data_IF_103583044985
#
_entry.id   IF_103583044985
#
_cell.length_a   1.000
_cell.length_b   1.000
_cell.length_c   1.000
_cell.angle_alpha   90.00
_cell.angle_beta   90.00
_cell.angle_gamma   90.00
#
_symmetry.space_group_name_H-M   'P 1'
#
loop_
_entity.id
_entity.type
_entity.pdbx_description
1 polymer ?
#
# COMPACT_ATOMS: atom_id res chain seq x y z
N UNK A 1 -1.41 -18.40 26.17
CA UNK A 1 -1.92 -17.66 25.47
C UNK A 1 -2.39 -16.44 25.31
N UNK A 2 -3.80 -16.47 25.17
CA UNK A 2 -4.05 -15.05 24.55
C UNK A 2 -3.47 -14.15 26.14
N UNK A 3 -3.79 -14.30 27.37
CA UNK A 3 -3.57 -13.40 28.45
C UNK A 3 -1.84 -13.11 28.64
N UNK A 4 -1.02 -14.58 27.89
CA UNK A 4 0.59 -14.27 28.15
C UNK A 4 1.05 -13.04 26.79
N UNK A 5 -0.07 -13.44 25.51
CA UNK A 5 0.52 -12.23 24.30
C UNK A 5 0.26 -11.09 24.83
N UNK A 6 -0.85 -10.79 25.55
CA UNK A 6 -1.40 -9.28 26.31
C UNK A 6 -0.48 -9.10 27.49
N UNK A 7 0.21 -9.82 27.99
CA UNK A 7 0.94 -9.34 29.32
C UNK A 7 2.40 -8.59 28.15
N UNK A 8 3.10 -9.89 27.30
CA UNK A 8 4.20 -9.18 26.89
C UNK A 8 4.06 -8.33 26.19
N UNK A 9 3.05 -7.89 25.71
CA UNK A 9 2.72 -6.82 24.79
C UNK A 9 2.56 -5.22 25.74
N UNK A 10 1.86 -5.67 26.79
CA UNK A 10 1.15 -4.30 27.93
C UNK A 10 2.46 -3.24 27.89
N UNK A 11 3.82 -3.57 28.04
CA UNK A 11 4.79 -2.40 28.27
C UNK A 11 4.74 -1.32 27.19
N UNK A 12 4.36 -1.68 26.14
CA UNK A 12 4.93 -0.99 24.81
C UNK A 12 3.58 -0.78 24.30
N UNK A 13 2.32 -0.81 24.87
CA UNK A 13 1.27 -0.11 23.81
C UNK A 13 0.72 1.47 23.41
N UNK A 14 2.16 2.36 24.16
CA UNK A 14 2.09 3.69 23.91
C UNK A 14 2.69 3.78 22.84
N UNK A 15 4.33 3.54 22.55
CA UNK A 15 5.06 3.10 21.75
C UNK A 15 5.44 1.60 21.19
N UNK A 16 4.99 0.86 20.28
CA UNK A 16 5.27 -0.11 19.69
C UNK A 16 6.86 0.11 19.09
N UNK A 17 7.35 1.25 18.36
CA UNK A 17 8.70 1.20 17.99
C UNK A 17 9.74 0.82 19.15
N UNK A 18 9.26 1.28 20.13
CA UNK A 18 10.16 0.90 21.85
C UNK A 18 9.96 -0.55 21.87
N UNK A 19 9.45 -1.29 21.82
CA UNK A 19 9.28 -2.76 21.47
C UNK A 19 10.47 -3.21 20.19
N UNK A 20 10.26 -3.47 19.31
CA UNK A 20 11.00 -2.94 18.03
C UNK A 20 12.78 -2.71 18.24
N UNK A 21 12.94 -1.58 19.06
CA UNK A 21 14.05 -1.40 19.49
C UNK A 21 14.73 -2.24 20.59
N UNK A 22 14.26 -2.62 21.47
CA UNK A 22 14.09 -3.09 22.93
C UNK A 22 14.48 -4.40 22.46
N UNK A 23 13.77 -5.47 21.64
CA UNK A 23 14.19 -6.41 20.86
C UNK A 23 15.69 -6.15 19.85
N UNK A 24 15.50 -5.98 18.98
CA UNK A 24 16.78 -5.32 18.64
C UNK A 24 17.86 -5.44 19.47
N UNK A 25 18.31 -4.82 20.64
CA UNK A 25 18.94 -4.38 21.47
C UNK A 25 19.49 -5.61 22.29
N UNK A 26 18.36 -6.29 22.32
CA UNK A 26 18.05 -7.68 22.82
C UNK A 26 18.48 -7.64 24.29
N UNK A 27 17.54 -6.42 24.77
CA UNK A 27 16.78 -5.80 26.05
C UNK A 27 15.65 -7.00 26.39
N UNK A 28 15.61 -6.95 25.61
CA UNK A 28 14.16 -7.91 25.81
C UNK A 28 13.62 -9.13 24.59
N UNK A 29 12.76 -10.52 25.23
CA UNK A 29 12.39 -11.65 24.72
C UNK A 29 11.33 -11.37 23.68
N UNK A 30 11.24 -11.50 22.19
CA UNK A 30 10.58 -11.10 21.09
C UNK A 30 8.96 -11.39 22.26
N UNK A 31 8.07 -11.08 21.83
CA UNK A 31 6.74 -11.59 22.21
C UNK A 31 5.81 -12.43 21.06
N UNK A 32 6.93 -13.14 20.05
CA UNK A 32 6.29 -14.09 18.69
C UNK A 32 6.24 -15.53 19.00
N UNK A 33 7.10 -15.73 20.40
CA UNK A 33 6.00 -17.28 20.47
C UNK A 33 4.34 -17.07 21.62
N UNK A 34 4.41 -16.30 22.07
CA UNK A 34 3.09 -15.36 22.71
C UNK A 34 2.29 -15.79 21.56
N UNK A 35 2.29 -15.34 20.51
CA UNK A 35 1.85 -14.56 19.16
C UNK A 35 1.55 -16.15 18.71
N UNK A 36 2.82 -16.45 18.19
CA UNK A 36 2.12 -17.91 17.24
C UNK A 36 1.45 -19.23 18.21
N UNK A 37 1.66 -19.43 19.48
CA UNK A 37 0.29 -19.97 20.73
C UNK A 37 -0.72 -19.84 20.47
N UNK A 38 -1.09 -18.56 20.11
CA UNK A 38 -2.37 -17.97 20.40
C UNK A 38 -3.26 -18.15 19.23
N UNK A 39 -2.39 -17.93 17.86
CA UNK A 39 -2.84 -18.32 16.28
C UNK A 39 -3.02 -19.47 16.04
N UNK A 40 -2.12 -20.37 16.63
CA UNK A 40 -2.10 -21.73 16.89
C UNK A 40 -3.22 -22.49 17.44
N UNK A 41 -3.67 -22.05 19.02
CA UNK A 41 -5.63 -22.31 19.31
C UNK A 41 -6.12 -21.70 18.36
N UNK A 42 -6.65 -20.68 17.79
CA UNK A 42 -7.58 -20.01 17.03
C UNK A 42 -7.72 -20.82 15.78
N UNK A 43 -6.68 -21.18 15.11
CA UNK A 43 -6.49 -22.06 13.81
C UNK A 43 -7.50 -23.38 14.16
N UNK A 44 -6.97 -24.18 15.47
CA UNK A 44 -7.72 -25.29 15.68
C UNK A 44 -9.24 -24.75 16.03
N UNK A 45 -9.66 -23.90 16.25
CA UNK A 45 -10.88 -23.50 16.65
C UNK A 45 -11.89 -23.33 15.59
N UNK A 46 -11.08 -22.20 14.59
CA UNK A 46 -11.49 -22.31 12.79
C UNK A 46 -12.02 -23.81 12.31
N UNK A 47 -11.35 -24.99 12.47
CA UNK A 47 -11.13 -26.07 11.90
C UNK A 47 -12.61 -26.79 12.36
N UNK A 48 -12.77 -26.40 13.64
CA UNK A 48 -14.18 -26.71 13.72
C UNK A 48 -15.61 -26.02 13.62
N UNK A 49 -15.28 -24.74 13.66
CA UNK A 49 -16.63 -23.78 12.70
C UNK A 49 -17.01 -23.88 11.39
N UNK A 50 -18.11 -23.08 11.49
CA UNK A 50 -18.95 -23.32 9.93
C UNK A 50 -17.75 -21.88 9.25
N UNK A 51 -17.68 -22.16 8.26
CA UNK A 51 -16.40 -21.28 7.51
C UNK A 51 -17.52 -19.27 7.27
N UNK A 52 -18.77 -19.32 7.51
CA UNK A 52 -19.14 -18.06 7.34
C UNK A 52 -19.27 -17.48 8.76
N UNK A 53 -18.63 -18.25 9.75
CA UNK A 53 -19.05 -16.99 11.36
C UNK A 53 -17.85 -15.86 11.32
N UNK A 54 -18.45 -14.46 10.61
CA UNK A 54 -17.71 -13.12 10.63
C UNK A 54 -17.11 -12.78 12.10
N UNK A 55 -17.82 -13.57 13.13
CA UNK A 55 -17.15 -12.95 14.30
C UNK A 55 -15.27 -14.10 14.59
N UNK A 56 -15.42 -15.04 14.05
CA UNK A 56 -14.36 -15.95 14.00
C UNK A 56 -13.48 -15.12 13.13
N UNK A 57 -13.39 -14.87 11.85
CA UNK A 57 -13.05 -14.07 10.79
C UNK A 57 -12.20 -13.00 11.54
N UNK A 58 -12.86 -12.50 12.36
CA UNK A 58 -12.83 -10.86 12.43
C UNK A 58 -11.79 -11.04 13.71
N UNK A 59 -11.82 -12.67 14.66
CA UNK A 59 -11.09 -13.23 15.28
C UNK A 59 -9.96 -12.77 14.72
N UNK A 60 -9.69 -14.32 13.82
CA UNK A 60 -8.36 -14.66 13.14
C UNK A 60 -7.17 -13.45 12.63
N UNK A 61 -8.05 -12.88 11.88
CA UNK A 61 -7.30 -11.15 11.22
C UNK A 61 -7.03 -10.33 12.42
N UNK A 62 -7.54 -10.07 13.52
CA UNK A 62 -6.90 -9.33 14.53
C UNK A 62 -5.64 -10.07 15.27
N UNK A 63 -5.46 -11.40 15.28
CA UNK A 63 -4.37 -12.15 15.75
C UNK A 63 -3.28 -11.85 14.65
N UNK A 64 -3.86 -12.43 13.52
CA UNK A 64 -2.85 -12.02 12.19
C UNK A 64 -2.03 -10.35 12.50
N UNK A 65 -2.79 -9.98 11.89
CA UNK A 65 -2.42 -8.38 12.69
C UNK A 65 -1.39 -8.40 13.81
N UNK A 66 -1.76 -9.17 14.86
CA UNK A 66 -1.15 -8.58 15.57
C UNK A 66 1.08 -9.67 15.74
N UNK A 67 0.75 -10.71 14.86
CA UNK A 67 1.55 -11.50 14.49
C UNK A 67 2.50 -10.56 13.23
N UNK A 68 2.09 -10.30 12.29
CA UNK A 68 2.67 -9.45 11.33
C UNK A 68 3.17 -7.89 11.60
N UNK A 69 2.66 -7.51 12.91
CA UNK A 69 2.98 -6.03 13.53
C UNK A 69 3.82 -6.73 14.49
N UNK A 70 4.00 -7.48 15.16
CA UNK A 70 5.24 -8.14 15.95
C UNK A 70 6.65 -8.12 14.78
N UNK A 71 6.80 -8.58 13.85
CA UNK A 71 7.79 -9.19 12.79
C UNK A 71 8.30 -7.91 12.25
N UNK A 72 7.03 -7.21 11.63
CA UNK A 72 7.68 -5.75 11.43
C UNK A 72 8.22 -5.23 12.47
N UNK A 73 7.83 -4.38 13.47
CA UNK A 73 8.48 -3.70 14.61
C UNK A 73 9.88 -4.61 14.92
N UNK A 74 9.97 -5.85 14.54
CA UNK A 74 11.22 -6.25 15.02
C UNK A 74 12.55 -6.26 13.95
N UNK A 75 11.97 -5.96 12.86
CA UNK A 75 12.60 -6.02 11.47
C UNK A 75 12.36 -4.33 11.21
N UNK A 76 12.04 -3.67 11.69
CA UNK A 76 11.78 -2.36 11.59
C UNK A 76 13.61 -1.80 11.20
N UNK A 77 14.59 -1.82 12.60
CA UNK A 77 15.29 -1.32 12.96
C UNK A 77 16.63 -2.05 12.14
N UNK A 78 16.26 -2.88 11.30
CA UNK A 78 17.70 -3.76 10.47
C UNK A 78 17.58 -3.49 9.22
N UNK A 79 16.40 -3.33 8.67
CA UNK A 79 15.96 -3.20 6.94
C UNK A 79 14.29 -2.62 6.76
N UNK A 80 14.82 -1.65 5.55
CA UNK A 80 13.34 -0.80 5.35
C UNK A 80 12.90 -2.01 4.44
N UNK A 81 13.93 -2.57 3.54
CA UNK A 81 13.27 -3.35 2.66
C UNK A 81 12.55 -4.16 3.38
N UNK A 82 12.88 -4.92 4.25
CA UNK A 82 12.34 -5.94 5.03
C UNK A 82 11.22 -5.27 5.49
N UNK A 83 11.19 -4.59 6.30
CA UNK A 83 9.63 -3.66 6.68
C UNK A 83 8.78 -3.69 6.03
N UNK A 84 9.36 -3.22 4.44
CA UNK A 84 8.62 -2.76 3.28
C UNK A 84 7.82 -3.78 3.02
N UNK A 85 8.20 -5.19 2.96
CA UNK A 85 8.19 -6.13 2.27
C UNK A 85 7.28 -7.29 3.55
N UNK A 86 7.03 -6.93 4.55
CA UNK A 86 6.38 -7.81 5.79
C UNK A 86 4.80 -6.97 5.96
N UNK A 87 4.81 -5.42 5.71
CA UNK A 87 3.66 -4.78 5.62
C UNK A 87 2.22 -5.30 3.96
N UNK A 88 3.21 -5.22 3.13
CA UNK A 88 2.76 -5.62 1.90
C UNK A 88 2.29 -6.71 1.66
N UNK A 89 3.21 -7.88 2.36
CA UNK A 89 2.99 -9.46 3.16
C UNK A 89 1.09 -9.38 3.45
N UNK A 90 1.54 -8.45 4.48
CA UNK A 90 0.58 -8.93 5.59
C UNK A 90 -1.24 -8.56 4.59
N UNK A 91 -1.08 -7.37 4.00
CA UNK A 91 -1.70 -6.35 3.01
C UNK A 91 -2.31 -7.54 2.07
N UNK A 92 -1.41 -8.41 1.56
CA UNK A 92 -1.62 -9.49 0.56
C UNK A 92 -2.11 -10.86 1.00
N UNK A 93 -1.74 -11.10 2.10
CA UNK A 93 -2.29 -12.23 2.56
C UNK A 93 -4.06 -12.19 3.29
N UNK A 94 -3.89 -10.56 3.71
CA UNK A 94 -5.55 -10.48 4.21
C UNK A 94 -6.57 -10.47 3.02
N UNK A 95 -6.15 -10.08 1.23
CA UNK A 95 -7.04 -10.19 0.27
C UNK A 95 -7.34 -11.47 0.06
N UNK A 96 -6.28 -12.48 0.42
CA UNK A 96 -6.43 -13.90 0.05
C UNK A 96 -7.66 -14.75 1.18
N UNK A 97 -7.35 -14.22 2.80
CA UNK A 97 -8.43 -14.33 3.56
C UNK A 97 -9.64 -13.90 3.33
N UNK A 98 -9.96 -12.80 2.58
CA UNK A 98 -11.12 -12.67 2.40
C UNK A 98 -11.39 -12.79 1.45
N UNK A 99 -11.13 -12.84 0.43
CA UNK A 99 -11.72 -13.82 -0.42
C UNK A 99 -11.95 -15.26 -0.60
N UNK A 100 -11.12 -15.97 0.10
CA UNK A 100 -11.14 -17.53 1.10
C UNK A 100 -12.75 -17.61 1.95
N UNK A 101 -12.66 -16.16 2.36
CA UNK A 101 -13.91 -16.28 3.59
C UNK A 101 -15.21 -16.17 2.20
N UNK A 102 -15.24 -14.90 1.52
CA UNK A 102 -16.39 -15.03 1.11
C UNK A 102 -17.20 -15.76 -0.51
N UNK A 103 -16.02 -16.90 -0.61
CA UNK A 103 -15.94 -17.80 -1.61
C UNK A 103 -15.56 -17.76 -2.80
N UNK A 104 -15.19 -18.67 -3.66
CA UNK A 104 -14.66 -18.66 -5.41
C UNK A 104 -15.47 -17.27 -6.17
N UNK A 105 -16.36 -17.09 -6.16
CA UNK A 105 -17.12 -16.29 -6.99
C UNK A 105 -17.29 -14.88 -6.48
N UNK A 106 -16.43 -14.61 -5.23
CA UNK A 106 -16.32 -13.45 -4.79
C UNK A 106 -15.18 -12.30 -5.59
N UNK A 107 -15.60 -10.90 -5.25
CA UNK A 107 -14.73 -10.33 -6.01
C UNK A 107 -14.15 -9.36 -5.01
N UNK A 108 -12.97 -8.53 -4.92
CA UNK A 108 -12.40 -7.42 -4.53
C UNK A 108 -11.59 -6.18 -4.80
N UNK A 109 -12.32 -5.33 -4.29
CA UNK A 109 -11.51 -3.68 -5.00
C UNK A 109 -10.76 -3.46 -3.57
N UNK A 110 -9.56 -3.05 -3.95
CA UNK A 110 -8.21 -3.05 -2.89
C UNK A 110 -7.86 -1.43 -3.74
N UNK A 111 -8.23 -0.12 -2.69
CA UNK A 111 -7.79 0.71 -2.78
C UNK A 111 -7.04 1.40 -1.81
N UNK A 112 -5.96 1.77 -2.52
CA UNK A 112 -4.54 2.08 -1.94
C UNK A 112 -3.49 2.78 -2.78
N UNK A 113 -2.44 2.84 -2.74
CA UNK A 113 -1.33 4.22 -2.94
C UNK A 113 -0.90 2.94 -4.34
N UNK A 114 -0.70 4.04 -4.99
CA UNK A 114 0.30 3.12 -6.43
C UNK A 114 1.60 2.71 -6.23
N UNK A 115 2.45 3.17 -5.26
CA UNK A 115 3.51 2.30 -3.90
C UNK A 115 3.12 1.04 -3.89
N UNK A 116 1.82 0.45 -3.47
CA UNK A 116 1.41 -0.75 -3.04
C UNK A 116 0.87 -1.71 -4.40
N UNK A 117 -0.24 -0.80 -5.08
CA UNK A 117 -0.87 -1.74 -6.26
C UNK A 117 -0.26 -1.61 -7.63
N UNK A 118 1.13 -0.78 -7.27
CA UNK A 118 1.45 -1.13 -9.05
C UNK A 118 2.31 -2.42 -8.98
N UNK A 119 2.95 -3.20 -9.92
CA UNK A 119 3.97 -4.28 -9.68
C UNK A 119 5.17 -3.62 -9.59
N UNK A 120 5.78 -3.85 -8.74
CA UNK A 120 7.00 -3.45 -8.13
C UNK A 120 8.04 -4.13 -8.48
N UNK A 121 8.07 -5.29 -9.60
CA UNK A 121 9.25 -5.66 -10.19
C UNK A 121 9.56 -4.64 -11.48
N UNK A 122 8.64 -4.18 -12.00
CA UNK A 122 9.32 -2.75 -12.94
C UNK A 122 9.31 -1.84 -12.53
N UNK A 123 9.51 -1.88 -11.54
CA UNK A 123 10.13 0.02 -10.61
C UNK A 123 11.33 -0.41 -10.35
N UNK A 124 12.13 0.75 -9.80
CA UNK A 124 13.44 0.42 -9.23
C UNK A 124 13.31 0.25 -7.89
N UNK A 125 12.05 0.27 -6.98
CA UNK A 125 12.05 -0.48 -5.35
C UNK A 125 12.17 -2.01 -5.73
N UNK A 126 11.48 -2.48 -6.50
CA UNK A 126 11.67 -4.57 -7.33
C UNK A 126 13.03 -3.98 -7.39
N UNK A 127 13.78 -3.11 -7.73
CA UNK A 127 15.23 -3.50 -8.23
C UNK A 127 16.54 -4.21 -6.50
N UNK A 128 15.75 -3.17 -5.76
CA UNK A 128 16.28 -3.05 -4.49
C UNK A 128 16.01 -4.08 -3.21
N UNK A 129 14.80 -4.78 -3.82
CA UNK A 129 14.22 -6.57 -3.19
C UNK A 129 12.85 -5.93 -2.47
N UNK A 130 12.10 -4.60 -2.90
CA UNK A 130 11.00 -4.64 -2.41
C UNK A 130 10.29 -5.26 -3.39
N UNK A 131 8.81 -5.69 -2.68
CA UNK A 131 7.55 -6.23 -3.59
C UNK A 131 6.54 -5.46 -2.80
N UNK A 132 5.58 -5.41 -3.43
CA UNK A 132 4.10 -5.14 -2.88
C UNK A 132 3.02 -5.36 -3.36
N UNK A 133 1.73 -5.17 -2.78
CA UNK A 133 0.59 -6.12 -3.02
C UNK A 133 0.12 -6.13 -4.35
N UNK A 134 0.68 -5.09 -5.67
CA UNK A 134 0.14 -5.17 -6.64
C UNK A 134 1.11 -6.55 -7.30
N UNK A 135 2.41 -6.39 -7.30
CA UNK A 135 2.91 -7.69 -7.49
C UNK A 135 2.62 -9.35 -7.24
N UNK A 136 2.35 -9.25 -6.20
CA UNK A 136 1.84 -10.05 -4.97
C UNK A 136 0.63 -11.02 -5.51
N UNK A 137 -0.39 -9.67 -5.91
CA UNK A 137 -1.58 -9.73 -6.50
C UNK A 137 -1.42 -10.78 -8.04
N UNK A 138 -0.29 -10.03 -8.48
CA UNK A 138 -0.14 -10.45 -10.45
C UNK A 138 0.30 -11.86 -10.44
N UNK A 139 1.17 -11.94 -9.44
CA UNK A 139 1.79 -13.54 -9.54
C UNK A 139 1.00 -14.82 -9.35
N UNK A 140 -0.07 -14.08 -8.15
CA UNK A 140 -1.09 -15.15 -7.51
C UNK A 140 -2.23 -15.41 -8.41
N UNK A 141 -2.90 -14.07 -9.05
CA UNK A 141 -4.20 -14.05 -9.46
C UNK A 141 -3.67 -14.13 -11.03
N UNK A 142 -2.83 -13.70 -11.30
CA UNK A 142 -2.65 -14.08 -12.92
C UNK A 142 -3.66 -12.92 -13.91
N UNK A 143 -4.12 -13.05 -14.68
CA UNK A 143 -5.17 -12.69 -15.73
C UNK A 143 -6.53 -11.74 -15.00
N UNK A 144 -6.62 -12.30 -13.81
CA UNK A 144 -7.81 -12.12 -12.88
C UNK A 144 -7.40 -10.78 -12.00
N UNK A 145 -5.91 -10.78 -11.78
CA UNK A 145 -6.08 -9.29 -11.22
C UNK A 145 -5.94 -8.11 -12.48
N UNK A 146 -6.64 -6.91 -11.74
CA UNK A 146 -6.24 -5.86 -13.14
C UNK A 146 -5.86 -4.48 -12.04
N UNK A 147 -4.73 -3.78 -11.95
CA UNK A 147 -4.58 -2.93 -11.38
C UNK A 147 -4.73 -1.73 -12.08
N UNK A 148 -5.32 -0.26 -11.63
CA UNK A 148 -4.73 1.09 -12.62
C UNK A 148 -4.88 1.74 -11.58
N UNK A 149 -3.38 2.41 -12.16
CA UNK A 149 -2.59 3.63 -11.58
C UNK A 149 -2.92 5.05 -11.01
N UNK A 150 -3.12 5.98 -10.63
CA UNK A 150 -3.74 7.29 -10.51
C UNK A 150 -2.17 8.28 -10.74
N UNK A 151 -2.44 9.02 -11.67
CA UNK A 151 -1.66 9.71 -12.15
C UNK A 151 -1.92 11.61 -12.40
N UNK A 152 -1.17 12.22 -12.30
CA UNK A 152 -1.32 14.16 -12.36
C UNK A 152 -0.06 14.63 -12.56
N UNK A 153 -0.51 15.78 -13.43
CA UNK A 153 0.72 16.81 -13.52
C UNK A 153 0.45 17.87 -12.20
N UNK A 154 0.07 18.57 -12.29
CA UNK A 154 -0.19 19.90 -11.77
C UNK A 154 -1.40 19.72 -10.59
N UNK A 155 -1.73 20.79 -9.76
CA UNK A 155 -2.50 21.07 -9.11
C UNK A 155 -2.24 21.20 -7.32
N UNK A 156 -3.50 20.97 -6.78
CA UNK A 156 -2.78 20.76 -5.18
C UNK A 156 -3.16 19.26 -4.73
N UNK A 157 -2.95 19.13 -3.47
CA UNK A 157 -2.65 17.58 -2.77
C UNK A 157 -2.46 18.02 -1.37
N UNK A 158 -3.83 17.31 -0.46
CA UNK A 158 -3.50 17.24 1.29
C UNK A 158 -2.09 16.38 1.24
N UNK A 159 -1.33 16.88 2.07
CA UNK A 159 -0.17 16.23 2.49
C UNK A 159 0.86 16.70 3.42
N UNK A 160 1.09 16.56 4.14
CA UNK A 160 2.30 16.97 5.23
C UNK A 160 3.72 17.40 5.03
N UNK A 161 4.37 18.31 6.32
CA UNK A 161 5.85 18.54 5.41
C UNK A 161 6.67 17.27 6.19
N UNK A 162 6.25 16.30 6.99
CA UNK A 162 6.87 15.55 8.12
C UNK A 162 6.27 14.37 8.74
N UNK A 163 6.27 13.52 9.26
CA UNK A 163 5.72 11.77 9.51
C UNK A 163 5.15 13.18 10.94
N UNK A 164 3.94 12.52 11.20
CA UNK A 164 3.25 13.20 12.33
C UNK A 164 2.65 14.61 12.63
N UNK A 165 3.13 15.44 10.83
CA UNK A 165 2.80 16.43 10.94
C UNK A 165 1.32 16.93 11.10
N UNK A 166 1.27 18.33 10.68
CA UNK A 166 0.10 18.91 10.31
C UNK A 166 -0.78 18.73 8.92
N UNK A 167 -1.43 18.50 8.58
CA UNK A 167 -2.39 18.33 7.08
C UNK A 167 -2.24 19.54 6.59
N UNK A 168 -1.12 19.63 5.23
CA UNK A 168 -1.89 21.09 4.70
C UNK A 168 -1.89 20.78 3.23
N UNK A 169 -2.63 22.04 2.63
CA UNK A 169 -2.72 21.92 1.42
C UNK A 169 -1.58 22.78 0.36
N UNK A 170 -0.96 21.67 -0.54
CA UNK A 170 0.47 21.83 -1.01
C UNK A 170 0.24 21.97 -2.47
N UNK A 171 0.91 23.17 -2.99
CA UNK A 171 0.86 22.81 -4.56
C UNK A 171 1.44 22.23 -5.10
N UNK A 172 1.21 20.96 -6.23
CA UNK A 172 2.58 20.31 -7.16
C UNK A 172 3.27 21.23 -8.15
N UNK A 173 4.45 20.97 -7.83
CA UNK A 173 5.33 21.56 -9.03
C UNK A 173 4.37 20.98 -10.62
N UNK A 174 4.79 21.66 -11.65
CA UNK A 174 4.48 21.19 -12.67
C UNK A 174 5.54 19.53 -12.66
N UNK A 175 5.16 18.43 -13.37
CA UNK A 175 5.94 17.59 -13.44
C UNK A 175 7.21 17.34 -14.32
N UNK A 176 8.36 16.69 -14.03
CA UNK A 176 9.62 16.90 -14.48
C UNK A 176 9.74 16.60 -15.71
N UNK A 177 9.94 17.09 -17.05
CA UNK A 177 10.21 17.18 -17.99
C UNK A 177 10.14 15.27 -18.53
N UNK A 178 11.86 14.83 -17.98
CA UNK A 178 12.06 13.37 -17.90
C UNK A 178 10.70 12.16 -17.29
N UNK A 179 9.59 12.59 -17.01
CA UNK A 179 8.78 12.18 -16.38
C UNK A 179 7.39 11.35 -17.36
N UNK A 180 6.92 10.47 -17.06
CA UNK A 180 5.53 9.71 -17.65
C UNK A 180 4.39 11.11 -17.01
N UNK A 181 4.44 11.71 -16.43
CA UNK A 181 3.39 12.85 -15.80
C UNK A 181 3.33 13.72 -17.12
N UNK A 182 4.71 14.40 -17.04
CA UNK A 182 5.20 15.18 -18.27
C UNK A 182 4.91 14.16 -19.70
N UNK A 183 4.90 13.45 -19.56
CA UNK A 183 4.64 12.64 -21.36
C UNK A 183 2.82 13.06 -21.41
N UNK A 184 2.03 12.43 -19.98
CA UNK A 184 0.97 12.20 -20.22
C UNK A 184 0.29 14.05 -20.37
N UNK A 185 0.72 14.67 -19.72
CA UNK A 185 0.58 16.31 -20.07
C UNK A 185 1.14 16.69 -21.70
N UNK A 186 1.90 16.32 -21.86
CA UNK A 186 1.90 17.27 -23.19
C UNK A 186 1.12 16.38 -24.32
N UNK A 187 1.09 14.87 -24.25
CA UNK A 187 0.05 14.23 -25.14
C UNK A 187 -1.40 15.07 -24.81
N UNK A 188 -2.07 14.99 -23.91
CA UNK A 188 -3.02 15.44 -23.57
C UNK A 188 -3.40 16.56 -24.01
N UNK A 189 -2.29 17.70 -24.35
CA UNK A 189 -2.06 19.37 -24.81
C UNK A 189 -2.18 18.98 -26.22
N UNK A 190 -2.12 17.94 -26.71
CA UNK A 190 -1.81 17.95 -28.36
C UNK A 190 -3.25 16.95 -28.50
N UNK A 191 -3.99 16.76 -28.03
CA UNK A 191 -4.88 15.90 -28.37
C UNK A 191 -6.32 16.80 -27.58
N UNK A 192 -6.76 17.55 -28.18
CA UNK A 192 -8.26 18.35 -27.56
C UNK A 192 -9.28 17.52 -27.22
N UNK A 193 -9.52 16.43 -27.82
CA UNK A 193 -10.36 15.23 -27.64
C UNK A 193 -10.36 14.77 -26.06
N UNK A 194 -8.87 14.75 -25.50
CA UNK A 194 -8.79 14.21 -24.25
C UNK A 194 -9.05 15.68 -23.50
N UNK A 195 -9.96 15.74 -22.73
CA UNK A 195 -10.33 16.50 -21.68
C UNK A 195 -9.64 16.82 -20.40
N UNK A 196 -7.98 16.82 -20.44
CA UNK A 196 -7.45 16.86 -19.09
C UNK A 196 -7.64 15.52 -18.50
N UNK A 197 -8.30 14.63 -18.91
CA UNK A 197 -8.55 13.49 -18.20
C UNK A 197 -9.23 12.00 -18.10
N UNK A 198 -8.31 11.07 -18.88
CA UNK A 198 -8.34 10.10 -19.63
C UNK A 198 -7.99 8.80 -18.89
N UNK A 199 -8.55 7.31 -19.24
CA UNK A 199 -8.17 6.16 -19.43
C UNK A 199 -7.16 5.74 -20.23
N UNK A 200 -5.81 5.18 -19.58
CA UNK A 200 -5.13 4.69 -20.76
C UNK A 200 -4.82 3.62 -20.54
N UNK A 201 -5.34 2.72 -21.55
CA UNK A 201 -5.37 0.90 -21.39
C UNK A 201 -4.39 0.32 -21.90
N UNK A 202 -3.36 -0.11 -21.05
CA UNK A 202 -1.86 -0.77 -21.22
C UNK A 202 -2.36 -1.98 -21.52
N UNK A 203 -3.19 -2.87 -20.67
CA UNK A 203 -3.44 -4.06 -20.62
C UNK A 203 -3.95 -4.12 -22.22
N UNK A 204 -5.47 -3.78 -22.65
CA UNK A 204 -6.10 -3.84 -23.70
C UNK A 204 -5.97 -3.12 -24.85
N UNK A 205 -5.05 -2.12 -24.73
CA UNK A 205 -4.86 -0.94 -25.41
C UNK A 205 -3.91 -1.69 -26.99
N UNK A 206 -3.38 -0.75 -27.38
CA UNK A 206 -2.58 -0.80 -28.66
C UNK A 206 -1.04 -1.92 -28.31
N UNK A 207 -0.79 -2.77 -29.11
CA UNK A 207 0.66 -3.09 -28.79
C UNK A 207 2.52 -1.74 -28.75
N UNK A 208 1.78 -0.88 -29.42
CA UNK A 208 2.69 0.26 -30.17
C UNK A 208 2.71 0.88 -28.83
N UNK A 209 1.33 1.10 -28.08
CA UNK A 209 1.85 2.13 -26.52
C UNK A 209 2.27 1.47 -25.28
N UNK A 210 1.91 -0.01 -25.14
CA UNK A 210 2.26 -0.46 -24.70
C UNK A 210 4.01 -0.73 -24.38
N UNK A 211 4.75 -0.87 -25.80
CA UNK A 211 5.95 -0.77 -26.19
C UNK A 211 6.62 0.49 -25.73
N UNK A 212 5.84 1.79 -26.33
CA UNK A 212 6.76 2.57 -26.34
C UNK A 212 6.94 3.36 -24.17
N UNK A 213 5.61 2.70 -23.75
CA UNK A 213 5.49 3.16 -22.37
C UNK A 213 6.63 1.72 -21.58
N UNK A 214 6.76 0.99 -21.85
CA UNK A 214 7.60 -0.21 -21.34
C UNK A 214 9.13 0.62 -21.06
N UNK A 215 10.17 1.18 -21.98
CA UNK A 215 11.11 1.92 -21.85
C UNK A 215 10.88 2.88 -20.21
N UNK A 216 11.91 2.41 -19.25
CA UNK A 216 12.08 3.64 -18.23
C UNK A 216 11.98 4.51 -18.02
N UNK A 217 11.36 5.37 -17.08
CA UNK A 217 11.32 6.83 -16.87
C UNK A 217 11.37 7.11 -15.65
N UNK A 218 11.07 8.30 -15.48
CA UNK A 218 11.09 8.26 -13.92
C UNK A 218 9.08 8.70 -13.71
N UNK A 219 8.71 8.35 -12.44
CA UNK A 219 7.26 8.47 -12.10
C UNK A 219 7.47 8.96 -10.92
N UNK A 220 5.86 9.83 -10.49
CA UNK A 220 6.21 10.15 -9.41
C UNK A 220 5.34 9.86 -8.31
N UNK A 221 5.77 9.86 -7.45
CA UNK A 221 4.75 9.22 -6.12
C UNK A 221 5.16 9.92 -5.09
N UNK A 222 3.50 11.01 -5.07
CA UNK A 222 3.41 11.78 -3.80
C UNK A 222 1.94 10.91 -2.57
N UNK A 223 2.31 10.48 -1.46
CA UNK A 223 1.97 10.25 -0.01
C UNK A 223 1.34 10.92 0.28
N UNK A 224 1.78 10.74 1.63
CA UNK A 224 1.09 11.52 3.16
C UNK A 224 2.03 12.39 2.99
N UNK A 225 3.06 12.58 2.77
CA UNK A 225 3.99 13.35 2.67
C UNK A 225 4.48 13.83 1.42
N UNK A 226 4.65 15.65 1.04
CA UNK A 226 4.78 16.10 -0.31
C UNK A 226 6.27 16.86 0.07
N UNK A 227 7.44 16.53 -0.27
CA UNK A 227 8.86 17.66 0.11
C UNK A 227 8.98 18.27 -1.62
N UNK A 228 8.31 19.57 -1.83
CA UNK A 228 8.82 19.84 -3.03
C UNK A 228 10.01 20.35 -3.49
N UNK A 229 10.89 21.25 -1.88
CA UNK A 229 11.83 21.35 -2.14
C UNK A 229 12.84 20.30 -2.72
N UNK A 230 12.72 19.17 -2.61
CA UNK A 230 13.62 17.53 -2.78
C UNK A 230 12.41 16.93 -3.61
N UNK A 231 11.67 17.32 -4.57
CA UNK A 231 10.67 16.40 -4.94
C UNK A 231 11.28 15.48 -5.97
N UNK A 232 12.75 15.60 -6.73
CA UNK A 232 13.08 14.36 -7.28
C UNK A 232 13.53 13.36 -6.49
N UNK A 233 14.45 13.68 -5.71
CA UNK A 233 14.81 12.53 -4.26
C UNK A 233 13.86 11.97 -3.91
N UNK A 234 12.82 12.65 -3.43
CA UNK A 234 11.90 12.50 -2.53
C UNK A 234 10.51 11.50 -2.94
N UNK A 235 10.08 12.08 -4.03
CA UNK A 235 9.29 11.35 -4.84
C UNK A 235 9.12 11.26 -6.64
N UNK A 236 10.38 10.66 -6.90
CA UNK A 236 10.19 10.41 -8.34
C UNK A 236 11.39 9.01 -7.87
N UNK A 237 10.75 8.05 -8.84
CA UNK A 237 11.51 6.60 -8.90
C UNK A 237 11.20 6.08 -10.33
N UNK A 238 12.39 5.36 -11.14
CA UNK A 238 12.36 4.82 -12.10
C UNK A 238 11.23 3.87 -12.00
N UNK A 239 10.89 3.62 -13.22
CA UNK A 239 9.40 2.47 -13.68
C UNK A 239 9.32 2.41 -15.11
N UNK A 240 8.73 1.26 -15.19
CA UNK A 240 8.02 1.00 -16.39
C UNK A 240 6.66 1.12 -16.15
N UNK A 241 5.90 2.05 -16.92
CA UNK A 241 4.56 2.17 -16.70
C UNK A 241 3.60 1.02 -17.08
N UNK A 242 3.85 0.69 -18.38
CA UNK A 242 3.23 -0.51 -19.20
C UNK A 242 3.38 -1.75 -18.47
N UNK A 243 4.60 -2.24 -17.66
CA UNK A 243 4.53 -3.72 -17.75
C UNK A 243 4.15 -2.98 -15.49
N UNK A 244 3.83 -2.13 -14.91
CA UNK A 244 3.40 -1.47 -13.53
C UNK A 244 2.22 -1.88 -13.35
N UNK A 245 1.28 -1.30 -14.45
CA UNK A 245 0.15 -0.92 -14.34
C UNK A 245 -0.75 -1.23 -15.56
N UNK A 246 -1.68 -1.94 -15.38
CA UNK A 246 -2.40 -2.94 -16.55
C UNK A 246 -3.41 -1.52 -17.15
N UNK A 247 -3.70 -0.22 -16.11
CA UNK A 247 -4.78 1.15 -16.73
C UNK A 247 -3.87 2.13 -16.14
N UNK A 248 -3.43 2.78 -16.74
CA UNK A 248 -3.80 4.26 -15.78
C UNK A 248 -5.29 5.39 -16.23
N UNK A 249 -5.54 5.83 -15.08
CA UNK A 249 -6.62 7.05 -14.89
C UNK A 249 -5.80 8.35 -14.85
N UNK A 250 -5.48 8.87 -16.13
CA UNK A 250 -4.66 10.37 -15.95
C UNK A 250 -6.08 11.68 -15.65
N UNK A 251 -5.28 12.27 -14.90
CA UNK A 251 -6.21 13.61 -14.23
C UNK A 251 -5.07 14.50 -14.36
N UNK A 252 -5.03 15.56 -15.30
CA UNK A 252 -3.79 16.54 -15.73
C UNK A 252 -3.12 17.44 -14.68
N UNK A 253 -4.89 18.02 -13.76
CA UNK A 253 -4.85 19.04 -12.69
C UNK A 253 -5.82 18.39 -11.68
N UNK A 254 -5.21 18.08 -10.58
CA UNK A 254 -6.24 17.81 -9.39
C UNK A 254 -6.37 19.08 -8.53
N UNK A 255 -7.22 18.68 -7.31
CA UNK A 255 -7.32 19.52 -6.30
C UNK A 255 -7.44 18.86 -4.80
N UNK A 256 -6.89 19.26 -3.87
CA UNK A 256 -6.49 18.75 -2.75
C UNK A 256 -8.02 18.30 -2.23
N UNK A 257 -7.64 16.87 -1.50
CA UNK A 257 -9.09 16.57 -1.31
C UNK A 257 -9.61 17.20 0.29
N UNK A 258 -10.73 17.57 0.31
CA UNK A 258 -11.37 17.95 1.56
C UNK A 258 -11.38 16.67 2.56
N UNK A 259 -11.03 17.36 3.88
CA UNK A 259 -11.23 16.30 5.42
C UNK A 259 -12.43 16.08 5.23
N UNK A 260 -13.53 14.99 5.34
CA UNK A 260 -14.98 14.44 5.90
C UNK A 260 -14.84 15.37 6.77
N UNK A 261 -15.96 16.08 7.47
CA UNK A 261 -16.04 16.83 8.97
C UNK A 261 -16.15 15.32 9.74
N UNK A 262 -16.09 15.77 10.99
CA UNK A 262 -15.49 14.84 12.48
C UNK A 262 -16.70 14.27 12.30
N UNK A 263 -17.53 12.94 12.41
CA UNK A 263 -18.36 12.78 12.86
C UNK A 263 -18.55 12.19 14.17
N UNK A 264 -19.00 12.72 15.15
CA UNK A 264 -18.96 12.42 16.70
C UNK A 264 -19.02 11.27 16.65
N UNK A 265 -18.54 9.77 16.72
CA UNK A 265 -18.80 8.97 17.21
C UNK A 265 -18.86 8.68 18.39
N UNK A 266 -20.32 8.75 18.56
CA UNK A 266 -20.45 9.06 20.29
C UNK A 266 -20.86 7.41 20.35
N UNK A 267 -19.83 6.83 21.38
CA UNK A 267 -19.68 5.82 21.74
C UNK A 267 -21.13 5.14 23.15
N UNK A 268 -21.82 4.94 21.85
CA UNK A 268 -22.84 4.15 22.86
C UNK A 268 -21.92 3.01 23.33
N UNK A 269 -22.19 3.18 24.83
CA UNK A 269 -21.02 2.26 25.55
C UNK A 269 -21.56 0.53 24.86
N UNK A 270 -20.79 -0.42 25.02
CA UNK A 270 -20.90 -1.97 25.05
C UNK A 270 -20.29 -2.08 26.51
#
# INVERSE_FOLDING_TARGET
AAREAQDCFHPWLTDPAKYGLSVWRQQTESCRENVMELLSKLHDDRLKASTSDRKLLSAVQNIRIVESAEEYYRVMYDSNVESWNVRDQHMFETIKNLLDHHGPDSKIIVWEHNSHLGNAAATQMGRIGEFNVGQLCREYFGDECYSVGFMTNTGTVAAASRWEGEMEIKNLKPAREDSFENLLHEASAKAPELYGSYFLPLKLGSEKLREELKRPRLERAVGVLYLPESERQSHYFSASLSEQFDEICWIDKTHAVHAMKEIEVTSTAL
#
